data_IF_793400799543
#
_entry.id   IF_793400799543
#
_cell.length_a   1.000
_cell.length_b   1.000
_cell.length_c   1.000
_cell.angle_alpha   90.00
_cell.angle_beta   90.00
_cell.angle_gamma   90.00
#
_symmetry.space_group_name_H-M   'P 1'
#
loop_
_entity.id
_entity.type
_entity.pdbx_description
1 polymer ?
#
# COMPACT_ATOMS: atom_id res chain seq x y z
N UNK A 1 -8.30 13.92 -7.65
CA UNK A 1 -7.51 13.66 -6.44
C UNK A 1 -7.44 11.97 -7.32
N UNK A 2 -5.88 11.64 -8.00
CA UNK A 2 -5.13 10.52 -8.63
C UNK A 2 -5.16 9.48 -7.54
N UNK A 3 -5.48 8.41 -7.94
CA UNK A 3 -5.25 7.11 -7.52
C UNK A 3 -3.93 6.75 -6.81
N UNK A 4 -2.82 7.37 -7.54
CA UNK A 4 -1.77 7.17 -7.26
C UNK A 4 -1.40 7.71 -5.53
N UNK A 5 -2.03 9.13 -5.51
CA UNK A 5 -2.49 9.91 -4.01
C UNK A 5 -2.69 8.87 -3.41
N UNK A 6 -3.73 7.94 -3.47
CA UNK A 6 -4.30 7.06 -2.00
C UNK A 6 -3.62 6.16 -1.61
N UNK A 7 -2.89 5.55 -2.33
CA UNK A 7 -1.95 4.66 -2.23
C UNK A 7 -0.62 5.57 -1.37
N UNK A 8 -0.10 6.25 -2.04
CA UNK A 8 1.16 7.32 -1.19
C UNK A 8 0.35 7.55 -0.27
N UNK A 9 -0.73 7.93 0.16
CA UNK A 9 -1.40 8.57 1.37
C UNK A 9 -1.34 7.24 2.35
N UNK A 10 -2.03 5.92 2.43
CA UNK A 10 -1.80 5.27 2.59
C UNK A 10 -0.36 4.35 3.53
N UNK A 11 0.53 4.44 2.80
CA UNK A 11 2.25 4.12 2.81
C UNK A 11 2.45 5.24 3.14
N UNK A 12 2.48 6.55 3.23
CA UNK A 12 2.74 7.49 4.15
C UNK A 12 2.37 7.66 5.59
N UNK A 13 0.73 6.58 5.90
CA UNK A 13 0.79 6.50 7.16
C UNK A 13 0.77 5.51 7.72
N UNK A 14 1.05 4.15 7.21
CA UNK A 14 1.74 3.57 7.86
C UNK A 14 3.32 3.81 7.97
N UNK A 15 4.13 4.48 7.34
CA UNK A 15 5.60 4.66 7.68
C UNK A 15 5.77 5.82 8.70
N UNK A 16 4.19 6.29 9.14
CA UNK A 16 4.45 7.13 10.22
C UNK A 16 3.96 6.27 11.59
N UNK A 17 3.14 5.90 11.85
CA UNK A 17 2.94 4.25 12.34
C UNK A 17 4.03 3.88 13.12
N UNK A 18 4.97 3.20 11.74
CA UNK A 18 6.06 2.25 12.35
C UNK A 18 7.59 3.26 12.73
N UNK A 19 7.22 4.40 12.54
CA UNK A 19 8.19 5.52 13.50
C UNK A 19 7.82 5.67 14.86
N UNK A 20 6.56 5.65 14.54
CA UNK A 20 6.02 5.79 16.67
C UNK A 20 6.14 4.39 17.15
N UNK A 21 5.79 3.19 16.29
CA UNK A 21 6.21 1.98 16.96
C UNK A 21 7.55 1.70 17.99
N UNK A 22 8.43 2.80 16.78
CA UNK A 22 10.26 2.64 17.39
C UNK A 22 10.34 3.38 17.97
N UNK A 23 9.40 4.41 18.52
CA UNK A 23 9.86 5.33 19.47
C UNK A 23 9.29 4.83 21.09
N UNK A 24 7.58 4.03 20.80
CA UNK A 24 7.73 3.47 21.76
C UNK A 24 8.57 2.27 22.63
N UNK A 25 8.80 1.02 21.48
CA UNK A 25 9.75 0.59 21.87
C UNK A 25 11.01 1.31 22.34
N UNK A 26 11.30 1.92 22.02
CA UNK A 26 12.55 3.11 22.81
C UNK A 26 12.25 3.38 23.91
N UNK A 27 10.95 3.43 24.61
CA UNK A 27 10.57 4.03 25.50
C UNK A 27 10.54 3.25 26.61
N UNK A 28 9.76 1.95 26.11
CA UNK A 28 10.14 0.47 26.73
C UNK A 28 11.49 0.37 27.40
N UNK A 29 12.33 0.54 26.08
CA UNK A 29 13.70 -0.35 26.63
C UNK A 29 14.48 0.92 27.89
N UNK A 30 14.66 2.79 27.77
CA UNK A 30 15.17 3.25 28.48
C UNK A 30 14.18 3.53 28.97
N UNK A 31 12.64 4.21 29.27
CA UNK A 31 11.86 5.31 30.16
C UNK A 31 11.79 4.53 31.40
N UNK A 32 11.73 5.01 32.61
CA UNK A 32 11.00 4.65 34.04
C UNK A 32 9.96 3.81 33.65
N UNK A 33 9.37 3.49 35.02
CA UNK A 33 8.34 2.31 35.09
C UNK A 33 6.87 3.20 34.83
N UNK A 34 6.48 4.52 34.99
CA UNK A 34 5.60 4.99 34.77
C UNK A 34 5.41 4.95 32.91
N UNK A 35 6.45 5.71 32.55
CA UNK A 35 6.48 6.06 30.78
C UNK A 35 6.53 4.76 30.28
N UNK A 36 7.06 3.36 30.66
CA UNK A 36 6.66 2.17 30.39
C UNK A 36 5.31 1.98 30.42
N UNK A 37 4.55 1.82 30.95
CA UNK A 37 3.06 1.85 31.28
C UNK A 37 2.43 2.33 30.04
N UNK A 38 2.39 3.86 29.85
CA UNK A 38 2.14 4.53 28.97
C UNK A 38 2.42 3.88 27.37
N UNK A 39 3.48 3.55 27.36
CA UNK A 39 4.37 3.00 26.25
C UNK A 39 3.89 1.26 25.73
N UNK A 40 3.55 0.66 26.69
CA UNK A 40 2.91 -0.26 26.63
C UNK A 40 1.41 0.00 25.89
N UNK A 41 0.66 0.65 26.50
CA UNK A 41 -0.86 0.94 26.30
C UNK A 41 -0.79 1.11 24.54
N UNK A 42 0.20 2.30 24.00
CA UNK A 42 0.40 3.08 23.30
C UNK A 42 0.88 2.01 21.86
N UNK A 43 1.86 1.11 22.27
CA UNK A 43 2.19 0.33 21.11
C UNK A 43 1.19 -0.84 21.03
N UNK A 44 0.12 -1.07 21.73
CA UNK A 44 -1.10 -1.99 21.57
C UNK A 44 -2.17 -1.36 20.68
N UNK A 45 -2.32 0.01 20.89
CA UNK A 45 -2.93 0.56 19.57
C UNK A 45 -2.72 1.18 18.44
N UNK A 46 -1.40 1.37 18.55
CA UNK A 46 -0.33 1.52 16.89
C UNK A 46 -0.52 0.49 16.40
N UNK A 47 -0.49 -0.78 17.03
CA UNK A 47 -0.38 -2.43 16.31
C UNK A 47 -1.69 -2.49 15.49
N UNK A 48 -2.42 -2.37 16.56
CA UNK A 48 -4.08 -2.44 15.62
C UNK A 48 -4.03 -1.46 14.56
N UNK A 49 -3.79 -0.26 14.55
CA UNK A 49 -3.81 0.85 13.57
C UNK A 49 -2.72 0.26 12.69
N UNK A 50 -1.90 0.06 12.35
CA UNK A 50 -0.80 -0.52 11.73
C UNK A 50 -1.50 -1.60 10.87
N UNK A 51 -1.90 -2.78 11.49
CA UNK A 51 -2.39 -3.89 11.09
C UNK A 51 -4.36 -3.27 9.77
N UNK A 52 -4.61 -2.21 10.72
CA UNK A 52 -5.49 -1.97 10.07
C UNK A 52 -5.36 -1.33 8.44
N UNK A 53 -4.68 -0.68 8.61
CA UNK A 53 -3.72 0.09 7.37
C UNK A 53 -3.01 -0.51 6.17
N UNK A 54 -2.60 -2.20 7.33
CA UNK A 54 -2.15 -3.14 6.12
C UNK A 54 -2.97 -4.07 5.50
N UNK A 55 -4.38 -4.30 6.11
CA UNK A 55 -5.32 -4.82 5.20
C UNK A 55 -6.26 -3.59 4.28
N UNK A 56 -6.12 -2.39 5.12
CA UNK A 56 -6.78 -1.49 3.94
C UNK A 56 -6.22 -1.25 2.65
N UNK A 57 -4.48 -1.78 2.23
CA UNK A 57 -3.47 -1.26 1.73
C UNK A 57 -3.22 -2.51 0.71
N UNK A 58 -3.69 -3.74 1.09
CA UNK A 58 -4.01 -4.48 0.55
C UNK A 58 -4.96 -4.92 -0.42
N UNK A 59 -6.24 -4.43 0.30
CA UNK A 59 -7.35 -4.48 -0.40
C UNK A 59 -7.43 -3.24 -1.50
N UNK A 60 -6.53 -1.49 -1.71
CA UNK A 60 -6.49 -1.15 -1.90
C UNK A 60 -5.56 -1.76 -3.14
N UNK A 61 -4.59 -2.13 -3.10
CA UNK A 61 -3.73 -2.94 -4.13
C UNK A 61 -4.24 -4.22 -4.87
N UNK A 62 -5.38 -4.84 -4.43
CA UNK A 62 -6.33 -5.86 -5.14
C UNK A 62 -7.18 -5.42 -5.78
N UNK A 63 -8.06 -3.99 -5.42
CA UNK A 63 -8.94 -3.73 -6.50
C UNK A 63 -7.86 -2.65 -7.52
N UNK A 64 -6.78 -2.56 -7.00
CA UNK A 64 -6.18 -1.61 -8.11
C UNK A 64 -5.49 -2.60 -9.26
N UNK A 65 -5.32 -3.32 -8.55
CA UNK A 65 -4.55 -4.62 -9.57
C UNK A 65 -6.08 -5.20 -10.56
N UNK A 66 -6.71 -5.45 -9.87
CA UNK A 66 -8.24 -5.94 -10.73
C UNK A 66 -8.27 -4.77 -11.84
N UNK A 67 -8.60 -3.43 -11.28
CA UNK A 67 -8.68 -2.31 -12.35
C UNK A 67 -7.33 -2.10 -13.20
N UNK A 68 -6.37 -2.00 -12.94
CA UNK A 68 -5.19 -2.56 -13.61
C UNK A 68 -5.44 -3.82 -14.74
N UNK A 69 -5.25 -4.98 -14.25
CA UNK A 69 -5.73 -5.84 -15.55
C UNK A 69 -6.91 -5.67 -16.26
N UNK A 70 -8.05 -5.59 -16.17
CA UNK A 70 -9.29 -4.93 -16.72
C UNK A 70 -8.63 -3.75 -18.02
N UNK A 71 -8.02 -2.73 -17.47
CA UNK A 71 -7.54 -2.13 -18.20
C UNK A 71 -6.13 -2.24 -18.87
N UNK A 72 -5.53 -3.87 -18.47
CA UNK A 72 -4.19 -4.02 -18.98
C UNK A 72 -5.05 -5.17 -20.58
N UNK A 73 -5.77 -5.91 -20.25
CA UNK A 73 -6.86 -6.52 -21.02
C UNK A 73 -6.99 -5.78 -22.05
N UNK A 74 -7.61 -4.78 -21.73
CA UNK A 74 -8.35 -4.11 -23.15
C UNK A 74 -6.81 -3.52 -24.21
N UNK A 75 -6.04 -2.77 -22.90
CA UNK A 75 -4.27 -2.41 -23.98
C UNK A 75 -3.99 -3.73 -24.71
N UNK A 76 -3.76 -4.70 -23.88
CA UNK A 76 -3.50 -6.03 -24.63
C UNK A 76 -4.19 -6.13 -25.75
N UNK A 77 -5.69 -6.06 -26.01
CA UNK A 77 -6.44 -6.66 -27.07
C UNK A 77 -6.41 -5.49 -28.19
N UNK A 78 -5.84 -4.31 -27.78
CA UNK A 78 -5.52 -3.23 -29.05
C UNK A 78 -4.28 -3.43 -28.90
N UNK A 79 -3.39 -3.42 -28.81
CA UNK A 79 -1.96 -4.00 -29.13
C UNK A 79 -1.82 -5.17 -29.52
N UNK A 80 -2.83 -6.09 -29.43
CA UNK A 80 -2.79 -7.77 -30.37
C UNK A 80 -3.40 -7.38 -32.22
N UNK A 81 -4.54 -6.32 -31.52
CA UNK A 81 -5.36 -5.88 -32.91
C UNK A 81 -4.55 -4.87 -34.18
N UNK A 82 -3.54 -4.19 -33.02
CA UNK A 82 -2.48 -2.99 -33.95
C UNK A 82 -1.32 -4.18 -34.32
N UNK A 83 -0.62 -4.70 -33.74
CA UNK A 83 0.24 -6.07 -34.30
C UNK A 83 -0.06 -6.94 -34.97
N UNK A 84 -1.28 -7.51 -34.92
CA UNK A 84 -1.96 -8.55 -36.17
C UNK A 84 -2.24 -7.12 -37.94
N UNK A 85 -2.58 -6.09 -37.27
CA UNK A 85 -2.86 -5.47 -38.46
C UNK A 85 -1.49 -4.65 -39.02
N UNK A 86 -0.48 -4.79 -38.17
CA UNK A 86 1.00 -4.53 -38.73
C UNK A 86 1.98 -5.52 -39.46
N UNK A 87 1.73 -6.51 -38.95
CA UNK A 87 1.68 -7.88 -39.83
C UNK A 87 1.07 -8.34 -40.84
N UNK A 88 -0.10 -8.07 -41.15
CA UNK A 88 -0.47 -7.77 -41.99
C UNK A 88 -0.64 -7.18 -43.56
N UNK A 89 0.38 -5.74 -42.96
CA UNK A 89 0.52 -4.99 -44.17
C UNK A 89 2.03 -5.24 -43.77
N UNK A 90 2.85 -5.81 -43.78
CA UNK A 90 4.61 -6.38 -43.88
C UNK A 90 4.62 -7.53 -44.38
N UNK A 91 3.49 -8.49 -44.24
CA UNK A 91 3.72 -9.74 -44.80
C UNK A 91 2.76 -10.10 -45.84
N UNK A 92 1.78 -9.03 -45.87
CA UNK A 92 0.79 -9.51 -47.25
C UNK A 92 0.83 -8.97 -48.30
#
# INVERSE_FOLDING_TARGET
MTHTSYLDHLESRLKEIERALARENKTLEHGDIPDKVEALESLTKLEQRRRRLEERLETAREKHSETWSEAHAGFREELDGIEDTIEKLILG
#
